data_IF_934599969816
#
_entry.id   IF_934599969816
#
_cell.length_a   1.000
_cell.length_b   1.000
_cell.length_c   1.000
_cell.angle_alpha   90.00
_cell.angle_beta   90.00
_cell.angle_gamma   90.00
#
_symmetry.space_group_name_H-M   'P 1'
#
loop_
_entity.id
_entity.type
_entity.pdbx_description
1 polymer ?
#
# COMPACT_ATOMS: atom_id res chain seq x y z
N UNK A 1 14.68 19.92 -7.32
CA UNK A 1 13.85 18.48 -8.14
C UNK A 1 13.83 17.39 -7.28
N UNK A 2 12.73 16.84 -7.02
CA UNK A 2 12.34 16.13 -5.67
C UNK A 2 13.34 14.98 -6.54
N UNK A 3 13.66 13.84 -5.32
CA UNK A 3 14.08 12.33 -5.23
C UNK A 3 13.07 11.34 -5.17
N UNK A 4 12.90 10.73 -5.63
CA UNK A 4 11.69 9.35 -5.12
C UNK A 4 12.57 8.25 -5.70
N UNK A 5 12.66 6.94 -4.76
CA UNK A 5 12.68 5.86 -4.76
C UNK A 5 11.36 5.01 -4.97
N UNK A 6 12.09 4.42 -6.12
CA UNK A 6 10.86 3.01 -6.16
C UNK A 6 11.36 1.66 -5.54
N UNK A 7 10.34 1.45 -4.43
CA UNK A 7 10.68 -0.16 -3.86
C UNK A 7 10.15 -1.40 -4.51
N UNK A 8 10.84 -1.96 -4.96
CA UNK A 8 10.15 -3.28 -6.00
C UNK A 8 9.89 -4.50 -5.35
N UNK A 9 8.95 -5.21 -4.74
CA UNK A 9 9.10 -6.43 -3.89
C UNK A 9 7.99 -7.25 -4.96
N UNK A 10 7.71 -7.51 -6.05
CA UNK A 10 6.96 -8.13 -6.59
C UNK A 10 5.76 -8.25 -7.22
N UNK A 11 5.07 -9.29 -7.33
CA UNK A 11 3.48 -9.02 -7.95
C UNK A 11 2.91 -8.81 -9.24
N UNK A 12 2.01 -8.52 -9.70
CA UNK A 12 1.87 -8.46 -11.01
C UNK A 12 2.03 -7.50 -11.51
N UNK A 13 2.38 -6.81 -11.56
CA UNK A 13 3.03 -5.03 -12.08
C UNK A 13 4.92 -5.68 -12.34
N UNK A 14 5.35 -6.69 -12.06
CA UNK A 14 6.86 -7.06 -11.81
C UNK A 14 6.98 -8.41 -12.99
N UNK A 15 5.63 -8.83 -13.37
CA UNK A 15 5.88 -10.20 -13.66
C UNK A 15 5.60 -9.62 -15.12
N UNK A 16 6.15 -10.78 -16.03
CA UNK A 16 6.48 -10.83 -17.69
C UNK A 16 5.63 -12.08 -18.03
N UNK A 17 4.78 -12.16 -19.15
CA UNK A 17 3.90 -13.34 -19.23
C UNK A 17 4.88 -14.16 -20.00
N UNK A 18 4.39 -15.27 -19.42
CA UNK A 18 5.12 -16.48 -19.73
C UNK A 18 4.09 -17.73 -20.04
N UNK A 19 4.62 -18.77 -21.36
CA UNK A 19 3.73 -19.96 -21.48
C UNK A 19 3.09 -20.67 -20.32
N UNK A 20 3.75 -20.47 -19.30
CA UNK A 20 3.46 -21.31 -17.51
C UNK A 20 2.80 -20.13 -16.91
N UNK A 21 2.13 -19.04 -17.23
CA UNK A 21 1.47 -17.87 -16.23
C UNK A 21 2.83 -16.92 -16.27
N UNK A 22 2.33 -16.05 -15.09
CA UNK A 22 3.01 -14.71 -14.76
C UNK A 22 3.86 -15.25 -13.81
N UNK A 23 5.18 -15.09 -14.31
CA UNK A 23 6.61 -15.01 -13.52
C UNK A 23 7.20 -13.82 -13.19
N UNK A 24 7.35 -13.61 -11.90
CA UNK A 24 8.33 -12.31 -11.47
C UNK A 24 9.83 -12.25 -12.39
N UNK A 25 9.50 -11.16 -13.10
CA UNK A 25 10.93 -10.88 -14.09
C UNK A 25 11.15 -9.87 -14.40
N UNK A 26 10.46 -8.59 -13.89
CA UNK A 26 10.66 -7.30 -13.82
C UNK A 26 11.85 -6.95 -12.78
N UNK A 27 13.48 -6.28 -13.49
CA UNK A 27 14.19 -5.50 -13.02
C UNK A 27 13.10 -3.92 -12.50
N UNK A 28 13.21 -3.54 -11.38
CA UNK A 28 12.86 -2.38 -11.13
C UNK A 28 13.61 -1.20 -12.03
N UNK A 29 14.23 -1.22 -13.01
CA UNK A 29 14.92 -0.18 -13.79
C UNK A 29 14.34 -0.52 -15.26
N UNK A 30 13.35 -1.62 -15.14
CA UNK A 30 12.92 -1.84 -16.90
C UNK A 30 11.43 -1.59 -16.23
N UNK A 31 10.70 -1.37 -15.06
CA UNK A 31 9.92 -0.70 -14.71
C UNK A 31 9.84 0.75 -14.37
N UNK A 32 11.01 1.55 -14.65
CA UNK A 32 11.18 2.71 -14.89
C UNK A 32 11.07 3.12 -15.92
N UNK A 33 11.39 2.12 -17.19
CA UNK A 33 11.63 2.56 -18.25
C UNK A 33 10.29 2.76 -19.17
N UNK A 34 9.10 2.10 -18.30
CA UNK A 34 7.84 2.13 -18.77
C UNK A 34 6.78 3.37 -18.87
N UNK A 35 7.74 4.46 -17.26
CA UNK A 35 7.06 5.61 -17.64
C UNK A 35 8.14 7.10 -17.86
N UNK A 36 8.29 6.82 -19.33
CA UNK A 36 9.54 7.87 -19.57
C UNK A 36 8.87 9.73 -19.27
N UNK A 37 7.87 9.62 -19.30
CA UNK A 37 7.06 11.18 -19.31
C UNK A 37 7.36 11.57 -17.98
N UNK A 38 7.69 10.76 -16.71
CA UNK A 38 7.97 11.23 -15.37
C UNK A 38 9.47 12.19 -15.43
N UNK A 39 10.38 11.57 -16.27
CA UNK A 39 11.91 12.76 -16.83
C UNK A 39 11.60 13.83 -17.07
N UNK A 40 12.48 14.69 -15.86
CA UNK A 40 12.33 15.96 -15.45
C UNK A 40 11.23 16.46 -14.66
N UNK A 41 10.25 15.47 -14.12
CA UNK A 41 9.32 15.92 -13.33
C UNK A 41 9.89 15.47 -11.68
N UNK A 42 10.54 14.72 -11.74
CA UNK A 42 11.86 14.34 -10.26
C UNK A 42 12.58 13.41 -10.82
N UNK A 43 13.60 13.47 -9.97
CA UNK A 43 14.94 12.18 -9.97
C UNK A 43 14.19 11.03 -9.44
N UNK A 44 14.15 9.91 -10.86
CA UNK A 44 13.76 8.59 -9.74
C UNK A 44 15.01 7.22 -9.87
N UNK A 45 14.64 6.86 -8.77
CA UNK A 45 15.65 5.62 -8.81
C UNK A 45 15.29 4.63 -8.11
N UNK A 46 15.21 3.20 -8.42
CA UNK A 46 14.68 2.12 -7.83
C UNK A 46 15.65 1.09 -7.30
N UNK A 47 15.18 0.06 -6.54
CA UNK A 47 16.16 -0.89 -6.07
C UNK A 47 14.75 -1.80 -5.98
N UNK A 48 15.30 -3.46 -5.80
CA UNK A 48 14.86 -4.77 -5.36
C UNK A 48 14.78 -4.96 -4.39
N UNK A 49 13.69 -5.13 -3.52
CA UNK A 49 14.06 -6.06 -1.96
C UNK A 49 13.68 -6.86 -2.02
N UNK A 50 12.61 -7.53 -2.50
CA UNK A 50 12.52 -9.02 -2.74
C UNK A 50 11.21 -9.14 -4.40
N UNK A 51 11.16 -10.43 -4.57
CA UNK A 51 10.15 -10.54 -5.72
C UNK A 51 9.48 -11.77 -5.17
N UNK A 52 8.25 -11.67 -4.88
CA UNK A 52 7.55 -12.15 -4.37
C UNK A 52 5.94 -12.17 -5.09
N UNK A 53 4.51 -13.43 -4.75
CA UNK A 53 3.77 -13.02 -5.20
C UNK A 53 3.23 -12.36 -4.14
N UNK A 54 2.17 -11.43 -3.53
CA UNK A 54 1.64 -10.89 -2.45
C UNK A 54 0.99 -11.62 -1.85
N UNK A 55 0.31 -12.83 -2.23
CA UNK A 55 -0.01 -14.18 -1.57
C UNK A 55 0.76 -14.53 -0.48
N UNK A 56 2.41 -14.04 -0.36
CA UNK A 56 2.86 -15.12 0.24
C UNK A 56 3.75 -13.68 0.96
N UNK A 57 3.17 -12.78 1.79
CA UNK A 57 3.36 -11.81 2.05
C UNK A 57 3.23 -12.09 3.50
N UNK A 58 3.83 -11.46 4.38
CA UNK A 58 4.07 -11.35 5.76
C UNK A 58 4.47 -10.43 6.56
N UNK A 59 4.47 -10.53 8.38
CA UNK A 59 4.81 -9.43 8.89
C UNK A 59 6.56 -9.13 8.62
N UNK A 60 6.93 -10.03 8.64
CA UNK A 60 8.67 -10.05 8.19
C UNK A 60 9.04 -9.35 7.01
N UNK A 61 7.85 -9.89 6.04
CA UNK A 61 8.19 -8.98 5.10
C UNK A 61 7.96 -7.45 4.67
N UNK A 62 6.59 -7.28 5.49
CA UNK A 62 6.02 -5.70 6.05
C UNK A 62 7.16 -5.25 6.31
N UNK A 63 7.84 -5.87 7.22
CA UNK A 63 8.61 -4.75 8.38
C UNK A 63 9.91 -4.79 7.55
N UNK A 64 10.45 -5.66 6.50
CA UNK A 64 11.82 -4.83 5.48
C UNK A 64 11.10 -4.08 4.64
N UNK A 65 9.84 -3.49 4.06
CA UNK A 65 9.90 -2.71 3.81
C UNK A 65 9.95 -1.29 4.40
N UNK A 66 9.21 -1.13 5.58
CA UNK A 66 9.27 -0.03 6.54
C UNK A 66 10.69 0.23 6.85
N UNK A 67 12.06 -0.59 6.74
CA UNK A 67 13.00 -0.86 7.20
C UNK A 67 14.21 -0.31 6.24
N UNK A 68 13.40 -0.86 4.94
CA UNK A 68 14.46 -0.07 3.96
C UNK A 68 13.74 1.63 3.73
N UNK A 69 12.61 1.55 3.65
CA UNK A 69 12.04 3.48 3.55
C UNK A 69 12.31 4.45 5.26
N UNK A 70 13.24 3.38 6.26
CA UNK A 70 13.54 4.32 7.05
C UNK A 70 15.31 4.40 6.85
N UNK A 71 15.89 3.28 5.97
CA UNK A 71 17.07 3.22 5.94
C UNK A 71 17.59 4.36 4.62
N UNK A 72 16.46 5.03 3.59
CA UNK A 72 16.93 6.04 2.57
C UNK A 72 16.16 7.07 3.06
N UNK A 73 15.46 7.20 4.11
CA UNK A 73 14.86 8.55 4.43
C UNK A 73 15.63 9.65 4.21
N UNK A 74 17.08 9.94 4.80
CA UNK A 74 17.70 11.18 4.49
C UNK A 74 17.85 11.22 3.01
N UNK A 75 17.85 10.47 2.02
CA UNK A 75 18.82 10.43 0.51
C UNK A 75 17.52 10.82 -0.19
N UNK A 76 16.27 10.25 0.15
CA UNK A 76 14.81 10.71 -0.81
C UNK A 76 14.12 11.39 -0.18
N UNK A 77 13.27 12.08 -1.39
CA UNK A 77 12.01 12.92 -0.75
C UNK A 77 10.86 12.51 -0.65
N UNK A 78 11.01 11.27 -1.04
CA UNK A 78 9.30 10.14 -1.29
C UNK A 78 9.97 8.84 -1.52
N UNK A 79 8.76 7.93 -1.54
CA UNK A 79 8.81 6.71 -1.55
C UNK A 79 7.77 5.90 -2.59
N UNK A 80 7.91 5.16 -3.20
CA UNK A 80 7.04 4.21 -4.04
C UNK A 80 7.29 3.32 -3.80
N UNK A 81 6.17 1.79 -3.36
CA UNK A 81 6.17 1.02 -3.04
C UNK A 81 5.55 0.16 -4.40
N UNK A 82 6.36 -0.74 -5.60
CA UNK A 82 5.41 -1.65 -6.50
C UNK A 82 5.03 -3.04 -5.31
N UNK A 83 3.94 -3.37 -5.44
CA UNK A 83 3.35 -4.32 -4.35
C UNK A 83 2.32 -5.38 -5.51
N UNK A 84 2.68 -6.46 -5.30
CA UNK A 84 1.07 -7.10 -5.82
C UNK A 84 -0.46 -6.92 -5.10
N UNK A 85 -1.29 -6.75 -5.67
CA UNK A 85 -2.91 -6.44 -5.27
C UNK A 85 -3.22 -7.38 -4.09
N UNK A 86 -3.20 -8.42 -4.03
CA UNK A 86 -3.93 -9.33 -2.97
C UNK A 86 -3.98 -8.79 -1.65
N UNK A 87 -2.59 -8.93 -1.18
CA UNK A 87 -2.45 -8.08 0.33
C UNK A 87 -1.82 -6.70 0.31
N UNK A 88 -2.32 -5.99 -0.68
CA UNK A 88 -1.29 -4.33 -0.65
C UNK A 88 -2.04 -3.48 0.18
N UNK A 89 -3.52 -4.16 0.34
CA UNK A 89 -4.82 -3.31 2.11
C UNK A 89 -3.61 -3.35 2.90
N UNK A 90 -3.06 -4.76 3.25
CA UNK A 90 -2.71 -4.94 4.91
C UNK A 90 -1.35 -4.70 4.55
N UNK A 91 -0.79 -4.52 3.87
CA UNK A 91 0.87 -3.63 3.76
C UNK A 91 1.00 -2.51 4.33
N UNK A 92 0.01 -1.77 3.44
CA UNK A 92 -0.64 0.15 3.39
C UNK A 92 -0.67 -0.22 4.83
N UNK A 93 -1.84 -0.36 5.29
CA UNK A 93 -2.21 -0.59 6.57
C UNK A 93 -1.17 0.00 7.67
N UNK A 94 -0.19 -1.68 7.78
CA UNK A 94 0.78 -1.90 8.57
C UNK A 94 1.94 -0.89 8.38
N UNK A 95 2.22 0.04 6.99
CA UNK A 95 3.10 0.72 7.00
C UNK A 95 2.60 2.28 7.52
N UNK A 96 1.41 2.18 7.79
CA UNK A 96 0.54 3.69 8.26
C UNK A 96 1.26 3.36 9.79
N UNK A 97 1.16 2.53 10.42
CA UNK A 97 1.45 2.28 11.93
C UNK A 97 2.81 1.98 12.15
N UNK A 98 3.44 1.25 11.33
CA UNK A 98 5.16 1.36 11.90
C UNK A 98 5.81 2.72 11.16
N UNK A 99 5.12 3.50 9.92
CA UNK A 99 6.08 4.99 9.95
C UNK A 99 5.32 5.61 10.36
N UNK A 100 4.64 5.68 11.42
CA UNK A 100 4.10 6.72 12.11
C UNK A 100 4.89 7.79 13.03
N UNK A 101 4.03 9.28 12.35
CA UNK A 101 5.35 10.12 12.28
C UNK A 101 6.19 10.40 11.22
N UNK A 102 6.14 9.55 10.31
CA UNK A 102 7.26 9.74 9.06
C UNK A 102 6.29 10.81 7.91
N UNK A 103 7.72 11.80 8.24
CA UNK A 103 7.21 13.09 7.06
C UNK A 103 7.44 13.04 5.90
N UNK A 104 7.65 12.06 5.00
CA UNK A 104 7.88 12.07 3.72
C UNK A 104 6.22 11.18 3.12
N UNK A 105 6.08 10.95 1.72
CA UNK A 105 4.94 10.60 1.26
C UNK A 105 5.40 8.76 0.89
N UNK A 106 5.02 7.94 1.12
CA UNK A 106 5.18 6.50 0.72
C UNK A 106 3.40 5.97 0.13
N UNK A 107 3.76 5.91 -1.07
CA UNK A 107 2.83 5.81 -2.31
C UNK A 107 3.23 3.95 -2.67
N UNK A 108 2.04 3.36 -2.02
CA UNK A 108 2.30 1.88 -2.18
C UNK A 108 1.03 1.46 -3.89
N UNK A 109 1.50 1.06 -4.63
CA UNK A 109 0.85 0.97 -6.34
C UNK A 109 0.88 -0.57 -6.81
N UNK A 110 0.27 -1.29 -7.43
CA UNK A 110 0.06 -2.31 -8.03
C UNK A 110 -0.40 -2.36 -9.48
N UNK A 111 -0.69 -3.54 -10.13
CA UNK A 111 -1.50 -3.90 -10.93
C UNK A 111 -2.44 -5.05 -11.06
N UNK A 112 -3.61 -5.03 -11.76
CA UNK A 112 -3.98 -5.97 -12.25
C UNK A 112 -3.86 -6.68 -13.72
N UNK A 113 -3.02 -5.86 -14.70
CA UNK A 113 -2.22 -6.75 -15.80
C UNK A 113 -0.37 -6.61 -15.26
N UNK A 114 0.51 -7.33 -15.79
CA UNK A 114 1.66 -7.18 -16.28
C UNK A 114 1.71 -5.74 -16.96
N UNK A 115 3.42 -4.99 -16.63
CA UNK A 115 3.77 -4.12 -17.65
C UNK A 115 3.20 -3.76 -18.76
N UNK A 116 3.72 -5.20 -19.35
CA UNK A 116 3.81 -5.13 -21.30
C UNK A 116 2.69 -5.61 -21.57
N UNK A 117 1.24 -6.17 -20.95
CA UNK A 117 0.29 -6.11 -21.30
C UNK A 117 -0.42 -4.89 -22.15
N UNK A 118 -0.59 -5.14 -23.69
CA UNK A 118 -1.64 -4.16 -24.30
C UNK A 118 -2.52 -3.11 -23.49
N UNK A 119 -3.11 -3.31 -23.08
CA UNK A 119 -4.31 -2.77 -22.15
C UNK A 119 -4.21 -2.52 -20.55
N UNK A 120 -2.73 -2.23 -20.13
CA UNK A 120 -2.35 -2.40 -18.86
C UNK A 120 -3.01 -1.42 -18.08
N UNK A 121 -3.32 -1.39 -16.67
CA UNK A 121 -3.53 -0.45 -15.86
C UNK A 121 -2.04 -0.05 -15.05
N UNK A 122 -0.95 -1.29 -15.28
CA UNK A 122 0.64 -0.96 -14.39
C UNK A 122 0.74 0.83 -14.92
N UNK A 123 1.09 0.87 -15.67
CA UNK A 123 2.00 2.03 -16.34
C UNK A 123 1.34 3.68 -15.63
N UNK A 124 -0.04 3.57 -15.85
CA UNK A 124 -0.73 4.53 -14.96
C UNK A 124 -0.75 4.51 -13.75
N UNK A 125 -1.03 3.38 -12.99
CA UNK A 125 -0.29 3.50 -11.40
C UNK A 125 0.15 3.70 -11.38
N UNK A 126 1.80 2.87 -11.81
CA UNK A 126 3.05 3.60 -10.91
C UNK A 126 2.74 5.22 -11.76
N UNK A 127 2.72 5.80 -12.39
CA UNK A 127 3.09 7.15 -12.90
C UNK A 127 2.32 8.15 -12.23
N UNK A 128 0.93 7.86 -11.47
CA UNK A 128 0.05 7.86 -10.46
C UNK A 128 0.90 8.40 -9.51
N UNK A 129 1.16 6.95 -9.25
CA UNK A 129 1.83 6.97 -7.63
C UNK A 129 3.12 7.93 -7.38
N UNK A 130 3.40 7.79 -8.82
CA UNK A 130 5.52 8.48 -8.99
C UNK A 130 4.93 10.33 -8.68
N UNK A 131 3.54 10.20 -9.04
CA UNK A 131 3.42 12.10 -9.39
C UNK A 131 2.71 12.29 -8.34
N UNK A 132 2.36 11.53 -7.40
CA UNK A 132 1.62 12.23 -6.11
C UNK A 132 3.08 12.00 -4.52
N UNK A 133 3.77 11.24 -5.30
CA UNK A 133 5.17 11.05 -4.15
C UNK A 133 5.57 12.73 -4.47
N UNK A 134 5.98 13.25 -5.71
CA UNK A 134 6.14 13.97 -6.32
C UNK A 134 5.55 15.23 -5.29
N UNK A 135 4.92 15.05 -4.99
CA UNK A 135 3.81 16.21 -4.36
C UNK A 135 4.33 16.42 -2.40
N UNK A 136 4.63 15.72 -2.58
CA UNK A 136 5.88 15.54 -0.72
C UNK A 136 4.42 15.93 0.32
N UNK A 137 3.35 15.54 -0.02
CA UNK A 137 2.36 14.69 1.16
C UNK A 137 2.78 13.98 2.26
N UNK A 138 2.89 14.06 3.27
CA UNK A 138 3.41 13.14 4.31
C UNK A 138 2.59 12.14 4.27
N UNK A 139 2.90 10.89 4.83
CA UNK A 139 1.88 10.09 4.93
C UNK A 139 2.36 8.79 3.73
N UNK A 140 1.04 7.43 4.20
CA UNK A 140 1.06 6.30 3.82
C UNK A 140 -0.02 6.26 3.08
N UNK A 141 -0.03 5.95 1.10
CA UNK A 141 -1.04 6.17 0.21
C UNK A 141 -1.39 4.98 -0.50
N UNK A 142 -2.43 4.35 -0.68
CA UNK A 142 -2.02 3.52 -1.90
C UNK A 142 -3.20 4.35 -3.09
N UNK A 143 -2.43 4.47 -4.54
CA UNK A 143 -2.47 4.72 -5.71
C UNK A 143 -3.19 3.56 -6.52
N UNK A 144 -4.49 3.83 -7.15
CA UNK A 144 -4.90 3.03 -7.90
C UNK A 144 -6.24 3.48 -8.63
N UNK A 145 -5.84 3.05 -10.14
CA UNK A 145 -6.89 3.76 -11.05
C UNK A 145 -7.32 5.40 -10.84
N UNK A 146 -5.93 6.18 -10.70
CA UNK A 146 -6.31 7.65 -10.77
C UNK A 146 -7.17 7.82 -9.28
N UNK A 147 -7.51 6.76 -8.32
CA UNK A 147 -7.45 7.35 -6.86
C UNK A 147 -6.21 7.18 -6.10
N UNK A 148 -6.00 8.16 -5.15
CA UNK A 148 -5.32 8.28 -3.98
C UNK A 148 -6.17 7.95 -2.43
N UNK A 149 -5.78 6.79 -1.81
CA UNK A 149 -6.51 6.57 -1.01
C UNK A 149 -5.48 6.28 0.36
N UNK A 150 -5.97 7.02 1.26
CA UNK A 150 -5.66 6.83 2.93
C UNK A 150 -5.16 5.01 3.15
N UNK A 151 -3.87 4.69 3.46
CA UNK A 151 -3.48 3.74 3.38
C UNK A 151 -4.10 2.75 4.64
N UNK A 152 -4.49 3.02 5.89
CA UNK A 152 -5.65 2.99 6.83
C UNK A 152 -6.77 2.22 5.91
N UNK A 153 -7.30 2.74 5.23
CA UNK A 153 -8.50 2.76 4.55
C UNK A 153 -8.54 2.07 3.18
N UNK A 154 -7.47 1.83 2.32
CA UNK A 154 -7.40 1.22 1.17
C UNK A 154 -8.16 0.17 1.45
N UNK A 155 -9.08 -0.77 0.34
CA UNK A 155 -9.46 -2.29 0.48
C UNK A 155 -9.58 -2.70 -0.70
N UNK A 156 -8.86 -3.62 -1.21
CA UNK A 156 -9.46 -4.51 -2.89
C UNK A 156 -10.53 -5.20 -2.65
N UNK A 157 -11.89 -5.05 -3.36
CA UNK A 157 -13.56 -4.99 -3.46
C UNK A 157 -13.05 -5.81 -4.33
N UNK A 158 -12.33 -5.68 -5.22
CA UNK A 158 -12.84 -6.64 -6.71
C UNK A 158 -11.42 -7.35 -7.21
N UNK A 159 -11.51 -8.38 -7.80
CA UNK A 159 -10.24 -8.99 -8.54
C UNK A 159 -9.81 -8.95 -9.40
N UNK A 160 -10.69 -8.79 -10.84
CA UNK A 160 -10.05 -8.06 -11.88
C UNK A 160 -10.64 -7.08 -12.25
N UNK A 161 -11.19 -6.42 -12.09
CA UNK A 161 -11.17 -4.56 -12.53
C UNK A 161 -10.31 -3.87 -12.02
N UNK A 162 -10.14 -3.11 -13.41
CA UNK A 162 -9.18 -1.86 -12.76
C UNK A 162 -9.25 -1.36 -11.69
N UNK A 163 -10.32 -0.87 -11.48
CA UNK A 163 -11.16 -0.03 -10.11
C UNK A 163 -11.43 -0.65 -8.98
N UNK A 164 -10.16 -1.86 -8.47
CA UNK A 164 -10.05 -2.60 -7.76
C UNK A 164 -10.01 -2.07 -5.89
N UNK A 165 -9.48 -1.28 -5.96
CA UNK A 165 -9.10 -0.65 -4.61
C UNK A 165 -10.45 0.77 -4.11
N UNK A 166 -11.44 0.49 -3.28
CA UNK A 166 -12.03 1.30 -2.25
C UNK A 166 -11.20 2.34 -1.68
N UNK A 167 -11.77 3.08 -0.66
CA UNK A 167 -11.56 3.50 0.67
C UNK A 167 -12.95 3.51 1.02
N UNK A 168 -12.15 2.58 2.10
CA UNK A 168 -13.74 2.45 3.36
C UNK A 168 -13.64 3.14 4.55
N UNK A 169 -14.69 4.09 4.82
CA UNK A 169 -14.98 4.79 5.93
C UNK A 169 -14.06 6.04 6.21
N UNK A 170 -13.64 6.88 4.34
CA UNK A 170 -12.69 7.58 4.74
C UNK A 170 -12.90 8.57 3.31
N UNK A 171 -13.24 9.54 3.51
CA UNK A 171 -13.01 10.21 1.64
C UNK A 171 -11.24 9.47 1.04
N UNK A 172 -11.78 9.54 -0.38
CA UNK A 172 -10.61 9.58 -1.10
C UNK A 172 -10.04 10.63 -0.74
N UNK A 173 -9.01 10.79 -0.83
CA UNK A 173 -7.41 11.96 -0.68
C UNK A 173 -7.54 12.45 -1.70
N UNK A 174 -7.23 11.82 -3.11
CA UNK A 174 -6.73 12.33 -3.92
C UNK A 174 -7.36 11.92 -5.56
N UNK A 175 -7.72 12.86 -6.57
CA UNK A 175 -8.11 11.78 -7.65
C UNK A 175 -6.66 12.93 -8.81
N UNK A 176 -6.39 11.58 -9.76
CA UNK A 176 -5.00 11.86 -10.60
C UNK A 176 -5.95 12.01 -11.94
N UNK A 177 -5.72 12.75 -12.71
CA UNK A 177 -6.16 12.59 -14.05
C UNK A 177 -5.21 13.76 -14.99
N UNK A 178 -5.07 12.56 -16.54
CA UNK A 178 -4.05 13.70 -17.13
C UNK A 178 -2.67 14.23 -16.18
N UNK A 179 -2.17 13.63 -15.60
CA UNK A 179 -1.15 14.00 -14.90
C UNK A 179 -1.16 14.97 -13.36
N UNK A 180 -2.57 15.24 -13.62
CA UNK A 180 -2.76 16.85 -12.63
C UNK A 180 -3.59 15.95 -11.42
N UNK A 181 -3.04 16.01 -10.29
CA UNK A 181 -3.68 15.95 -8.80
C UNK A 181 -4.61 17.03 -8.68
N UNK A 182 -5.94 16.21 -8.40
CA UNK A 182 -7.07 17.24 -7.51
C UNK A 182 -7.35 16.82 -6.58
N UNK A 183 -7.45 17.25 -5.14
CA UNK A 183 -7.52 17.00 -3.86
C UNK A 183 -8.96 17.23 -3.16
N UNK A 184 -8.95 15.95 -2.12
CA UNK A 184 -10.45 16.13 -1.71
C UNK A 184 -10.50 17.03 -0.44
N UNK A 185 -10.67 18.13 -0.50
CA UNK A 185 -11.08 19.49 0.64
C UNK A 185 -11.72 19.04 1.66
N UNK A 186 -12.39 17.71 2.06
CA UNK A 186 -12.70 17.54 2.83
C UNK A 186 -11.41 16.51 3.63
N UNK A 187 -10.72 16.02 3.08
CA UNK A 187 -9.18 15.25 3.75
C UNK A 187 -8.47 16.40 4.35
N UNK A 188 -8.59 17.05 5.95
CA UNK A 188 -7.52 17.49 6.64
C UNK A 188 -6.44 16.52 6.93
N UNK A 189 -5.76 17.07 6.23
CA UNK A 189 -4.21 16.73 6.79
C UNK A 189 -3.61 17.15 7.79
N UNK A 190 -3.50 16.78 8.81
CA UNK A 190 -2.64 16.60 9.78
C UNK A 190 -1.17 15.73 9.44
N UNK A 191 -0.41 16.80 8.78
CA UNK A 191 0.69 16.34 7.95
C UNK A 191 1.50 16.57 9.76
N UNK A 192 1.91 16.11 10.79
CA UNK A 192 2.85 16.19 11.69
C UNK A 192 4.07 16.31 11.59
N UNK A 193 4.42 17.46 11.23
CA UNK A 193 6.20 17.75 10.73
C UNK A 193 6.94 17.47 12.47
N UNK A 194 6.35 16.54 12.77
CA UNK A 194 7.51 16.28 13.75
C UNK A 194 8.20 14.97 13.64
N UNK A 195 9.40 14.41 13.55
CA UNK A 195 10.60 13.67 12.74
C UNK A 195 10.33 13.16 14.50
N UNK A 196 9.99 12.05 14.72
CA UNK A 196 9.83 11.27 16.06
C UNK A 196 10.16 10.00 15.33
N UNK A 197 10.93 9.50 14.23
CA UNK A 197 11.28 8.25 13.48
C UNK A 197 12.16 7.30 14.22
N UNK A 198 11.84 7.19 15.95
CA UNK A 198 13.35 6.85 16.46
C UNK A 198 12.74 5.29 16.62
N UNK A 199 11.28 4.98 16.63
CA UNK A 199 10.71 3.92 16.81
C UNK A 199 10.65 2.97 15.46
N UNK A 200 11.63 2.31 16.06
CA UNK A 200 11.65 0.77 15.31
C UNK A 200 10.22 0.07 14.93
N UNK A 201 10.10 -0.75 13.63
CA UNK A 201 9.16 -0.92 12.86
C UNK A 201 8.70 -2.22 13.58
N UNK A 202 7.84 -2.37 14.78
CA UNK A 202 7.39 -3.68 14.66
C UNK A 202 6.01 -4.15 15.14
N UNK A 203 5.90 -5.66 14.58
CA UNK A 203 4.56 -6.07 14.15
C UNK A 203 4.22 -7.66 15.14
N UNK A 204 3.44 -7.30 15.72
CA UNK A 204 2.70 -8.85 16.71
C UNK A 204 2.40 -9.45 16.36
N UNK A 205 2.95 -10.46 15.30
CA UNK A 205 2.20 -11.90 14.84
C UNK A 205 1.26 -12.79 15.42
N UNK A 206 1.65 -12.35 17.23
CA UNK A 206 0.23 -13.08 18.02
C UNK A 206 -0.88 -12.99 18.09
N UNK A 207 -1.39 -12.29 17.01
CA UNK A 207 -2.86 -11.80 16.62
C UNK A 207 -3.87 -12.33 16.19
N UNK A 208 -5.27 -12.99 17.02
CA UNK A 208 -5.90 -13.83 15.93
C UNK A 208 -7.08 -12.81 15.80
N UNK A 209 -7.38 -13.04 14.54
CA UNK A 209 -9.07 -11.88 14.03
C UNK A 209 -9.38 -13.73 13.85
N UNK A 210 -11.26 -13.28 14.56
CA UNK A 210 -12.10 -14.12 14.14
C UNK A 210 -13.61 -12.97 14.60
N UNK A 211 -14.21 -13.57 13.11
CA UNK A 211 -15.58 -13.08 12.83
C UNK A 211 -16.51 -13.70 13.68
N UNK A 212 -17.25 -13.48 14.43
CA UNK A 212 -18.36 -14.05 15.05
C UNK A 212 -19.37 -14.17 14.49
N UNK A 213 -20.56 -15.20 15.03
CA UNK A 213 -21.50 -15.86 14.17
C UNK A 213 -22.52 -16.77 14.81
N UNK A 214 -23.49 -16.89 14.54
CA UNK A 214 -24.19 -17.66 15.57
C UNK A 214 -24.05 -19.16 15.29
N UNK A 215 -23.72 -19.46 17.00
CA UNK A 215 -23.18 -20.92 17.25
C UNK A 215 -21.52 -21.08 17.14
N UNK A 216 -21.29 -19.62 16.95
CA UNK A 216 -19.46 -20.61 17.68
C UNK A 216 -19.24 -21.02 19.02
N UNK A 217 -18.59 -21.80 19.00
CA UNK A 217 -18.12 -22.28 20.29
C UNK A 217 -17.40 -21.42 21.36
N UNK A 218 -17.85 -21.21 22.68
CA UNK A 218 -17.11 -20.50 22.94
C UNK A 218 -15.20 -21.09 23.62
N UNK A 219 -15.28 -21.94 23.50
CA UNK A 219 -14.19 -22.88 23.73
C UNK A 219 -13.05 -22.43 23.10
N UNK A 220 -13.21 -21.81 21.85
CA UNK A 220 -11.89 -20.88 20.77
C UNK A 220 -11.76 -20.08 21.62
N UNK A 221 -12.51 -18.82 22.75
CA UNK A 221 -11.71 -18.08 23.57
C UNK A 221 -10.86 -18.91 24.20
N UNK A 222 -10.99 -19.69 25.42
CA UNK A 222 -10.18 -19.79 25.65
C UNK A 222 -8.84 -20.39 25.24
N UNK A 223 -8.73 -21.21 23.98
CA UNK A 223 -7.56 -21.69 23.05
C UNK A 223 -6.86 -20.29 23.21
N UNK A 224 -7.80 -18.85 22.32
CA UNK A 224 -7.17 -17.60 21.96
C UNK A 224 -6.25 -17.43 23.12
N UNK A 225 -6.72 -17.37 24.29
CA UNK A 225 -6.13 -16.50 25.70
C UNK A 225 -5.12 -17.13 25.96
N UNK A 226 -4.88 -18.52 25.52
CA UNK A 226 -3.78 -19.74 26.20
C UNK A 226 -2.52 -19.29 25.25
N UNK A 227 -3.03 -18.73 23.68
CA UNK A 227 -1.94 -18.92 22.53
C UNK A 227 -1.55 -17.72 21.48
N UNK A 228 -2.75 -16.67 22.20
CA UNK A 228 -2.35 -14.83 21.53
C UNK A 228 -2.12 -14.21 22.23
N UNK A 229 -1.39 -13.09 22.31
CA UNK A 229 -1.03 -11.74 22.75
C UNK A 229 -2.21 -11.25 22.38
N UNK A 230 -2.78 -11.13 21.18
CA UNK A 230 -4.44 -9.91 20.74
C UNK A 230 -5.62 -11.07 20.49
N UNK A 231 -6.59 -10.52 20.41
CA UNK A 231 -7.56 -11.32 19.23
C UNK A 231 -8.87 -9.78 19.01
N UNK A 232 -8.63 -9.95 17.71
CA UNK A 232 -9.72 -8.65 16.85
C UNK A 232 -11.16 -9.70 16.73
N UNK A 233 -12.04 -9.20 17.22
CA UNK A 233 -13.25 -9.80 17.18
C UNK A 233 -14.36 -8.81 16.09
N UNK A 234 -14.38 -9.21 15.38
CA UNK A 234 -15.13 -8.92 13.85
C UNK A 234 -16.80 -9.04 14.66
N UNK A 235 -17.45 -8.18 14.65
CA UNK A 235 -18.89 -8.57 14.81
C UNK A 235 -20.07 -8.03 13.75
N UNK A 236 -21.05 -8.14 13.57
CA UNK A 236 -21.79 -8.16 12.52
C UNK A 236 -22.46 -6.58 12.90
N UNK A 237 -22.31 -5.54 12.31
CA UNK A 237 -22.84 -4.21 12.41
C UNK A 237 -24.63 -4.19 13.39
N UNK A 238 -24.73 -3.80 14.29
CA UNK A 238 -26.19 -3.83 15.04
C UNK A 238 -26.50 -2.35 14.59
N UNK A 239 -28.08 -2.52 15.26
CA UNK A 239 -28.38 -0.98 14.68
C UNK A 239 -28.44 0.05 16.13
N UNK A 240 -27.73 -0.75 17.18
CA UNK A 240 -27.47 0.45 18.18
C UNK A 240 -25.79 0.63 17.98
N UNK A 241 -25.43 0.61 17.02
CA UNK A 241 -23.85 1.14 16.55
C UNK A 241 -24.31 2.45 16.08
N UNK A 242 -25.43 2.45 14.96
CA UNK A 242 -25.32 3.67 13.91
C UNK A 242 -26.44 4.60 14.67
N UNK A 243 -26.88 4.31 16.86
CA UNK A 243 -27.46 5.43 17.02
C UNK A 243 -26.65 6.31 18.17
N UNK A 244 -25.35 5.72 17.79
CA UNK A 244 -24.40 6.32 18.97
C UNK A 244 -23.90 7.49 18.28
N UNK A 245 -23.65 7.91 16.67
CA UNK A 245 -23.23 9.09 15.30
C UNK A 245 -23.70 9.93 15.29
#
# INVERSE_FOLDING_TARGET
MKNILLIATGGTIACSSSDEGLTPSANVNELLSYIPHIKGKCKLSGISIMNIDSTNMNPELMMNIAKTIKEYKDDYDGFVVAHGTDTMSYTAAALVYMLNNFYKPVVITGSQLPMEAEYTDAKKNLSDAVIYACEGRAGVYVAFDGCIINGAHARKVKTRSYDAFESVNYPVVAHIKHSRITHNEAVQGDYNKSDNSGIEPELCSDVMLIKLFPGIDNKIFEFIKGHYKGCLLYTSPSPRDYAAS
#
